data_IF_752495255918
#
_entry.id   IF_752495255918
#
_cell.length_a   1.000
_cell.length_b   1.000
_cell.length_c   1.000
_cell.angle_alpha   90.00
_cell.angle_beta   90.00
_cell.angle_gamma   90.00
#
_symmetry.space_group_name_H-M   'P 1'
#
loop_
_entity.id
_entity.type
_entity.pdbx_description
1 polymer ?
#
# COMPACT_ATOMS: atom_id res chain seq x y z
N UNK A 1 -22.84 1.83 -9.95
CA UNK A 1 -22.51 1.57 -8.58
C UNK A 1 -21.08 1.88 -8.18
N UNK A 2 -21.05 2.63 -7.15
CA UNK A 2 -20.19 3.30 -6.67
C UNK A 2 -19.69 2.25 -5.48
N UNK A 3 -18.00 2.50 -5.22
CA UNK A 3 -17.45 2.19 -4.01
C UNK A 3 -16.67 3.68 -3.12
N UNK A 4 -17.03 2.85 -1.63
CA UNK A 4 -16.35 4.43 -0.98
C UNK A 4 -15.11 4.32 0.15
N UNK A 5 -14.48 4.83 0.00
CA UNK A 5 -12.99 5.01 0.94
C UNK A 5 -12.96 6.40 1.54
N UNK A 6 -12.03 5.89 2.89
CA UNK A 6 -11.65 7.17 3.12
C UNK A 6 -10.05 7.39 3.28
N UNK A 7 -9.48 8.53 2.99
CA UNK A 7 -7.86 8.91 3.30
C UNK A 7 -7.66 9.05 4.37
N UNK A 8 -7.34 8.82 5.16
CA UNK A 8 -7.49 9.62 6.84
C UNK A 8 -5.97 10.06 7.11
N UNK A 9 -5.83 11.32 7.40
CA UNK A 9 -5.40 11.24 7.86
C UNK A 9 -4.98 11.28 9.63
N UNK A 10 -3.20 10.97 10.03
CA UNK A 10 -2.97 10.54 11.59
C UNK A 10 -3.74 11.74 12.29
N UNK A 11 -3.80 13.23 12.07
CA UNK A 11 -4.35 13.98 12.63
C UNK A 11 -5.88 13.85 13.51
N UNK A 12 -6.44 13.53 12.09
CA UNK A 12 -7.81 12.78 12.64
C UNK A 12 -8.24 12.05 13.45
N UNK A 13 -7.06 11.06 13.71
CA UNK A 13 -7.39 9.91 14.43
C UNK A 13 -6.94 10.25 15.97
N UNK A 14 -5.92 11.32 16.17
CA UNK A 14 -5.47 12.07 16.66
C UNK A 14 -6.47 12.84 17.37
N UNK A 15 -7.45 13.67 16.62
CA UNK A 15 -8.16 14.64 17.45
C UNK A 15 -9.35 13.61 17.93
N UNK A 16 -10.14 12.82 17.10
CA UNK A 16 -10.94 11.04 17.60
C UNK A 16 -10.90 10.73 18.70
N UNK A 17 -9.02 10.25 19.21
CA UNK A 17 -8.86 9.82 20.35
C UNK A 17 -8.67 11.21 21.22
N UNK A 18 -8.71 11.95 21.35
CA UNK A 18 -8.57 13.13 22.39
C UNK A 18 -9.83 14.00 22.42
N UNK A 19 -10.79 13.69 21.78
CA UNK A 19 -12.09 14.54 21.70
C UNK A 19 -12.16 15.97 21.28
N UNK A 20 -11.42 15.61 20.65
CA UNK A 20 -11.36 17.33 19.82
C UNK A 20 -12.17 17.76 18.70
N UNK A 21 -12.11 18.96 18.75
CA UNK A 21 -13.03 19.63 16.95
C UNK A 21 -12.41 19.26 15.90
N UNK A 22 -12.68 18.86 14.86
CA UNK A 22 -12.26 18.60 13.29
C UNK A 22 -13.36 19.69 12.41
N UNK A 23 -12.30 20.14 11.47
CA UNK A 23 -12.65 21.33 10.75
C UNK A 23 -13.14 20.56 9.33
N UNK A 24 -14.19 21.08 8.80
CA UNK A 24 -14.41 20.82 7.22
C UNK A 24 -14.14 21.98 6.25
N UNK A 25 -13.19 21.49 5.32
CA UNK A 25 -13.08 22.74 4.72
C UNK A 25 -12.94 22.78 3.51
N UNK A 26 -13.21 23.70 2.14
CA UNK A 26 -13.36 23.80 0.78
C UNK A 26 -11.51 23.13 0.64
N UNK A 27 -11.71 22.57 -0.58
CA UNK A 27 -10.16 22.66 -1.01
C UNK A 27 -9.88 23.48 -2.46
N UNK A 28 -10.94 24.54 -2.56
CA UNK A 28 -10.29 26.38 -3.43
C UNK A 28 -10.39 26.75 -2.49
N UNK A 29 -10.60 27.01 -1.08
CA UNK A 29 -10.41 28.16 -0.21
C UNK A 29 -9.28 27.40 1.01
N UNK A 30 -8.79 26.12 0.96
CA UNK A 30 -7.97 25.41 1.46
C UNK A 30 -7.00 24.87 0.37
N UNK A 31 -6.34 24.96 -0.46
CA UNK A 31 -5.83 24.85 -0.91
C UNK A 31 -4.71 23.70 -1.07
N UNK A 32 -4.52 22.31 -1.78
CA UNK A 32 -2.79 21.78 -0.93
C UNK A 32 -2.85 20.59 0.14
N UNK A 33 -4.01 20.83 1.02
CA UNK A 33 -4.33 19.94 1.57
C UNK A 33 -4.31 18.14 1.41
N UNK A 34 -4.71 18.34 0.42
CA UNK A 34 -4.38 16.48 -0.58
C UNK A 34 -2.98 16.08 -1.08
N UNK A 35 -1.91 17.76 -0.86
CA UNK A 35 -0.79 17.55 -1.61
C UNK A 35 0.03 16.97 -0.54
N UNK A 36 -0.36 17.46 0.75
CA UNK A 36 0.75 17.32 1.98
C UNK A 36 0.25 15.73 2.69
N UNK A 37 1.12 15.26 3.50
CA UNK A 37 1.17 14.13 4.33
C UNK A 37 2.01 14.69 5.66
N UNK A 38 1.45 13.92 6.84
CA UNK A 38 2.15 14.23 7.98
C UNK A 38 2.30 15.13 8.51
N UNK A 39 3.64 15.53 9.19
CA UNK A 39 3.93 16.80 9.57
C UNK A 39 3.41 18.43 8.98
N UNK A 40 3.37 18.03 7.46
CA UNK A 40 3.26 19.18 6.36
C UNK A 40 1.76 19.24 6.43
N UNK A 41 1.09 18.08 6.14
CA UNK A 41 -0.38 17.95 6.33
C UNK A 41 -0.93 18.95 7.42
N UNK A 42 -0.53 18.49 8.64
CA UNK A 42 -0.90 18.84 10.21
C UNK A 42 -0.68 20.59 10.12
N UNK A 43 0.84 21.20 10.08
CA UNK A 43 0.92 22.24 9.88
C UNK A 43 -0.15 23.27 9.09
N UNK A 44 -0.46 22.91 8.15
CA UNK A 44 -1.08 23.23 6.76
C UNK A 44 -2.69 23.49 7.20
N UNK A 45 -3.36 22.16 7.50
CA UNK A 45 -4.45 22.87 8.05
C UNK A 45 -4.40 23.15 9.49
N UNK A 46 -3.57 23.17 10.40
CA UNK A 46 -3.95 24.07 11.61
C UNK A 46 -3.37 25.57 11.20
N UNK A 47 -2.73 25.79 10.41
CA UNK A 47 -2.82 27.37 9.79
C UNK A 47 -4.33 27.73 9.59
N UNK A 48 -4.66 26.87 8.30
CA UNK A 48 -6.08 27.11 7.72
C UNK A 48 -7.42 27.64 8.94
N UNK A 49 -7.14 26.91 9.98
CA UNK A 49 -8.09 26.46 11.32
C UNK A 49 -7.66 28.43 11.88
N UNK A 50 -6.83 28.71 12.08
CA UNK A 50 -6.12 29.75 12.72
C UNK A 50 -6.37 31.07 11.62
N UNK A 51 -6.10 30.77 10.19
CA UNK A 51 -6.89 32.20 9.29
C UNK A 51 -8.15 32.02 9.45
N UNK A 52 -9.17 31.16 10.27
CA UNK A 52 -10.44 31.16 10.11
C UNK A 52 -10.78 30.99 8.67
N UNK A 53 -10.30 30.08 7.71
CA UNK A 53 -10.85 29.80 6.40
C UNK A 53 -12.11 28.55 6.39
N UNK A 54 -12.09 28.48 7.62
CA UNK A 54 -13.67 26.97 8.07
C UNK A 54 -14.69 27.35 7.18
N UNK A 55 -14.88 26.32 6.90
CA UNK A 55 -16.60 25.98 6.07
C UNK A 55 -17.55 25.48 7.56
N UNK A 56 -17.33 24.59 8.48
CA UNK A 56 -18.05 24.02 9.55
C UNK A 56 -16.95 23.29 10.57
N UNK A 57 -17.19 23.64 11.50
CA UNK A 57 -16.20 22.91 12.60
C UNK A 57 -17.23 22.01 13.07
N UNK A 58 -17.09 20.88 13.81
CA UNK A 58 -17.68 19.45 14.13
C UNK A 58 -17.10 18.77 15.20
N UNK A 59 -17.94 17.97 16.05
CA UNK A 59 -16.27 17.08 17.35
C UNK A 59 -15.96 16.14 16.29
N UNK A 60 -15.20 15.69 16.46
CA UNK A 60 -14.20 15.04 15.67
C UNK A 60 -14.96 13.40 15.80
N UNK A 61 -15.40 12.85 17.04
CA UNK A 61 -15.97 11.94 17.54
C UNK A 61 -17.58 11.99 17.01
N UNK A 62 -18.23 12.55 16.13
CA UNK A 62 -19.52 13.18 15.82
C UNK A 62 -19.56 12.13 14.43
N UNK A 63 -18.53 12.75 13.40
CA UNK A 63 -17.91 12.47 12.19
C UNK A 63 -17.59 10.84 12.61
N UNK A 64 -16.59 10.48 13.17
CA UNK A 64 -16.27 9.08 13.41
C UNK A 64 -17.86 8.66 13.69
N UNK A 65 -18.60 8.61 14.10
CA UNK A 65 -19.78 7.76 14.83
C UNK A 65 -20.15 7.25 13.25
N UNK A 66 -20.43 8.86 12.48
CA UNK A 66 -21.34 8.70 10.91
C UNK A 66 -20.46 7.57 10.65
N UNK A 67 -19.03 7.61 10.29
CA UNK A 67 -18.06 6.72 9.41
C UNK A 67 -18.50 5.04 10.23
N UNK A 68 -18.66 4.90 11.29
CA UNK A 68 -18.81 3.53 12.34
C UNK A 68 -20.58 3.21 11.45
N UNK A 69 -20.92 4.39 11.91
CA UNK A 69 -22.73 3.53 10.97
C UNK A 69 -22.64 3.18 9.52
N UNK A 70 -21.95 4.51 9.14
CA UNK A 70 -21.98 3.83 7.89
C UNK A 70 -21.68 2.41 7.19
N UNK A 71 -20.44 1.99 7.53
CA UNK A 71 -19.44 0.49 8.13
C UNK A 71 -20.59 -0.02 8.32
N UNK A 72 -21.19 0.16 9.62
CA UNK A 72 -22.61 -0.74 9.90
C UNK A 72 -23.48 -1.36 9.27
N UNK A 73 -24.10 -0.43 8.33
CA UNK A 73 -25.25 -0.49 7.38
C UNK A 73 -25.00 -1.14 6.25
N UNK A 74 -23.65 -0.66 5.90
CA UNK A 74 -22.93 -0.94 4.34
C UNK A 74 -21.51 -2.14 4.21
N UNK A 75 -21.20 -1.88 5.34
CA UNK A 75 -19.73 -2.51 5.11
C UNK A 75 -18.66 -1.24 4.33
N UNK A 76 -18.79 -0.34 4.32
CA UNK A 76 -18.06 1.06 3.63
C UNK A 76 -18.59 1.77 4.19
N UNK A 77 -17.63 3.10 4.30
CA UNK A 77 -16.35 2.87 3.89
C UNK A 77 -15.44 2.77 3.89
N UNK A 78 -14.00 1.99 3.17
CA UNK A 78 -12.70 1.22 3.08
C UNK A 78 -12.06 2.80 4.13
N UNK A 79 -10.97 2.04 4.88
CA UNK A 79 -10.02 2.39 5.77
C UNK A 79 -8.73 2.74 5.31
N UNK A 80 -7.79 3.88 5.03
CA UNK A 80 -6.74 3.93 4.63
C UNK A 80 -6.27 4.72 5.49
N UNK A 81 -4.98 4.70 5.99
CA UNK A 81 -4.44 5.46 6.62
C UNK A 81 -3.12 6.19 5.74
N UNK A 82 -3.50 7.31 5.26
CA UNK A 82 -2.65 8.61 4.56
C UNK A 82 -1.20 8.47 4.95
N UNK A 83 -0.91 9.34 6.04
CA UNK A 83 -0.08 9.36 6.43
C UNK A 83 1.15 7.85 6.52
N UNK A 84 0.79 6.89 6.38
CA UNK A 84 1.20 6.00 6.98
C UNK A 84 1.44 5.66 5.43
N UNK A 85 0.22 4.90 4.52
CA UNK A 85 0.74 4.81 3.10
C UNK A 85 2.15 6.05 2.65
N UNK A 86 1.90 7.10 2.94
CA UNK A 86 3.38 8.07 2.36
C UNK A 86 4.18 7.55 3.24
N UNK A 87 4.25 7.68 4.04
CA UNK A 87 5.76 7.66 4.64
C UNK A 87 6.70 6.41 4.95
N UNK A 88 5.17 5.31 4.29
CA UNK A 88 5.97 3.92 3.73
C UNK A 88 6.21 3.40 2.68
N UNK A 89 6.27 3.81 1.54
CA UNK A 89 6.05 3.90 0.29
C UNK A 89 7.55 3.89 -0.38
N UNK A 90 7.94 3.39 -0.97
CA UNK A 90 8.98 3.82 -2.21
C UNK A 90 8.91 4.45 -3.28
N UNK A 91 7.68 4.73 -3.41
CA UNK A 91 7.26 5.91 -4.45
C UNK A 91 7.37 7.10 -3.94
N UNK A 92 7.38 7.70 -2.39
CA UNK A 92 7.49 8.91 -2.12
C UNK A 92 8.14 9.88 -2.36
N UNK A 93 8.99 9.55 -3.18
CA UNK A 93 10.38 10.69 -4.16
C UNK A 93 9.28 11.17 -5.06
N UNK A 94 8.29 10.58 -5.44
CA UNK A 94 7.63 11.15 -6.72
C UNK A 94 6.21 12.39 -6.46
N UNK A 95 5.96 12.35 -4.72
CA UNK A 95 5.01 13.72 -4.33
C UNK A 95 4.10 12.35 -3.31
N UNK A 96 3.15 13.27 -3.12
CA UNK A 96 2.49 12.51 -2.47
C UNK A 96 1.09 11.80 -2.90
N UNK A 97 1.25 10.86 -2.60
CA UNK A 97 -0.13 9.64 -2.69
C UNK A 97 -0.99 10.05 -2.82
N UNK A 98 -1.79 10.15 -3.09
CA UNK A 98 -3.26 10.61 -2.92
C UNK A 98 -4.95 9.84 -2.65
N UNK A 99 -4.47 8.25 -3.32
CA UNK A 99 -5.75 7.39 -3.20
C UNK A 99 -5.27 5.79 -3.35
N UNK A 100 -5.52 4.97 -2.85
CA UNK A 100 -5.29 3.45 -3.18
C UNK A 100 -6.45 3.33 -4.37
N UNK A 101 -6.70 1.82 -4.70
CA UNK A 101 -7.15 1.46 -5.60
C UNK A 101 -8.69 1.11 -5.13
N UNK A 102 -9.30 -0.33 -6.08
CA UNK A 102 -10.83 -0.46 -5.89
C UNK A 102 -10.38 -1.52 -4.10
N UNK A 103 -9.35 -2.28 -4.16
CA UNK A 103 -9.29 -3.34 -3.07
C UNK A 103 -8.70 -3.18 -2.51
N UNK A 104 -8.20 -1.44 -2.15
CA UNK A 104 -7.37 -1.01 -1.23
C UNK A 104 -5.63 -1.60 -0.77
N UNK A 105 -5.30 -2.38 -1.69
CA UNK A 105 -3.93 -3.15 -1.81
C UNK A 105 -2.66 -2.62 -2.42
N UNK A 106 -3.36 -1.50 -3.63
CA UNK A 106 -2.49 -0.85 -4.24
C UNK A 106 -2.05 0.51 -3.82
N UNK A 107 -0.87 1.14 -3.42
CA UNK A 107 -0.80 2.70 -2.76
C UNK A 107 0.08 3.11 -4.12
N UNK A 108 -0.17 3.65 -5.53
CA UNK A 108 0.89 4.08 -6.16
C UNK A 108 0.31 5.56 -6.69
N UNK A 109 1.47 6.26 -6.92
CA UNK A 109 1.35 7.79 -7.24
C UNK A 109 0.34 8.43 -8.37
N UNK A 110 -0.44 8.85 -8.12
CA UNK A 110 -1.14 9.25 -9.60
C UNK A 110 -1.12 11.13 -9.32
N UNK A 111 -1.28 11.54 -10.97
CA UNK A 111 -1.17 12.61 -11.17
C UNK A 111 -2.48 12.96 -12.38
N UNK A 112 -2.15 14.19 -12.73
CA UNK A 112 -3.54 14.77 -14.46
C UNK A 112 -2.59 13.58 -15.22
N UNK A 113 -1.56 13.57 -15.69
CA UNK A 113 -0.52 12.95 -16.37
C UNK A 113 -0.16 11.14 -15.94
N UNK A 114 -0.42 10.96 -14.72
CA UNK A 114 -0.18 9.42 -14.75
C UNK A 114 -1.49 9.22 -13.97
N UNK A 115 -1.72 8.07 -15.06
CA UNK A 115 -2.87 6.84 -13.58
C UNK A 115 -2.11 5.59 -13.56
N UNK A 116 -2.11 5.30 -12.47
CA UNK A 116 -1.28 4.40 -12.03
C UNK A 116 -1.45 2.66 -12.58
N UNK A 117 -0.92 1.95 -12.75
CA UNK A 117 -1.67 0.54 -13.26
C UNK A 117 -1.37 -0.80 -12.29
N UNK A 118 -2.29 -1.51 -11.98
CA UNK A 118 -2.04 -2.51 -11.12
C UNK A 118 -1.88 -4.06 -11.71
N UNK A 119 -0.31 -4.20 -11.87
CA UNK A 119 -0.11 -5.34 -12.93
C UNK A 119 0.36 -7.08 -11.29
N UNK A 120 -0.82 -7.21 -11.48
CA UNK A 120 -1.22 -8.56 -10.13
C UNK A 120 -1.11 -9.91 -10.51
N UNK A 121 -0.47 -10.74 -9.76
CA UNK A 121 -0.51 -12.33 -9.81
C UNK A 121 -0.49 -12.27 -8.21
N UNK A 122 -1.33 -14.19 -8.12
CA UNK A 122 -1.21 -14.43 -6.94
C UNK A 122 -0.51 -15.66 -6.86
N UNK A 123 0.30 -16.56 -5.60
CA UNK A 123 0.63 -17.37 -5.45
C UNK A 123 0.12 -18.23 -4.98
N UNK A 124 -0.28 -19.66 -4.91
CA UNK A 124 -0.94 -20.66 -3.95
C UNK A 124 0.25 -21.20 -3.25
N UNK A 125 -0.22 -20.51 -1.81
CA UNK A 125 0.76 -20.80 -0.59
C UNK A 125 0.51 -22.89 -0.35
N UNK A 126 -0.75 -22.93 -0.53
CA UNK A 126 -0.63 -24.54 -0.11
C UNK A 126 -0.23 -25.66 -0.95
N UNK A 127 0.28 -24.87 -2.46
CA UNK A 127 1.19 -26.10 -2.99
C UNK A 127 2.58 -26.03 -2.96
N UNK A 128 3.13 -25.03 -1.35
CA UNK A 128 4.78 -25.30 -0.94
C UNK A 128 4.29 -26.20 0.08
N UNK A 129 3.49 -26.61 0.58
CA UNK A 129 3.15 -28.08 1.71
C UNK A 129 3.37 -28.70 1.29
N UNK A 130 4.25 -29.65 2.03
CA UNK A 130 4.59 -31.22 2.37
C UNK A 130 4.04 -31.69 3.17
N UNK A 131 2.79 -32.38 2.74
CA UNK A 131 1.70 -32.98 4.02
C UNK A 131 2.23 -33.91 4.54
N UNK A 132 3.35 -34.86 4.31
CA UNK A 132 3.97 -36.05 5.01
C UNK A 132 4.58 -35.63 5.72
N UNK A 133 5.68 -34.64 5.39
CA UNK A 133 6.37 -34.14 6.56
C UNK A 133 6.22 -32.89 7.52
N UNK A 134 5.34 -32.47 7.37
CA UNK A 134 4.35 -30.84 7.60
C UNK A 134 5.16 -30.07 7.43
N UNK A 135 5.90 -29.67 6.58
CA UNK A 135 7.09 -28.66 6.57
C UNK A 135 6.55 -27.54 5.47
N UNK A 136 7.13 -26.68 5.14
CA UNK A 136 6.88 -25.36 4.38
C UNK A 136 7.80 -25.49 3.59
N UNK A 137 7.60 -25.30 1.81
CA UNK A 137 9.08 -25.40 1.16
C UNK A 137 9.04 -23.56 0.72
N UNK A 138 10.25 -23.29 1.71
CA UNK A 138 10.26 -22.21 1.51
C UNK A 138 11.48 -21.50 -0.22
N UNK A 139 12.21 -22.83 -0.20
CA UNK A 139 13.08 -22.41 -1.75
C UNK A 139 12.41 -22.62 -2.80
N UNK A 140 11.25 -23.59 -2.94
CA UNK A 140 10.18 -23.45 -4.14
C UNK A 140 9.36 -22.14 -4.33
N UNK A 141 8.55 -21.56 -2.78
CA UNK A 141 8.08 -20.57 -3.20
C UNK A 141 9.24 -19.45 -3.59
N UNK A 142 10.43 -19.40 -2.96
CA UNK A 142 11.60 -18.43 -3.81
C UNK A 142 11.78 -18.29 -4.78
N UNK A 143 11.70 -19.21 -5.63
CA UNK A 143 12.11 -19.54 -7.15
C UNK A 143 10.96 -18.92 -7.89
N UNK A 144 9.79 -19.64 -7.58
CA UNK A 144 8.21 -19.20 -8.35
C UNK A 144 8.06 -17.33 -7.88
N UNK A 145 8.80 -17.04 -7.02
CA UNK A 145 8.39 -15.66 -6.82
C UNK A 145 9.12 -14.80 -7.92
N UNK A 146 10.31 -15.34 -7.62
CA UNK A 146 11.23 -14.87 -8.68
C UNK A 146 10.76 -15.09 -9.95
N UNK A 147 10.03 -16.04 -10.80
CA UNK A 147 9.45 -16.19 -12.07
C UNK A 147 8.34 -15.34 -12.23
N UNK A 148 7.38 -15.08 -11.12
CA UNK A 148 6.39 -14.13 -11.00
C UNK A 148 6.84 -13.03 -11.30
N UNK A 149 7.81 -12.50 -10.85
CA UNK A 149 8.34 -10.93 -10.79
C UNK A 149 8.71 -11.05 -11.90
N UNK A 150 9.37 -11.75 -12.71
CA UNK A 150 10.21 -11.95 -14.70
C UNK A 150 8.54 -11.54 -14.93
N UNK A 151 7.85 -12.45 -14.97
CA UNK A 151 6.84 -12.36 -15.51
C UNK A 151 5.75 -11.26 -15.54
N UNK A 152 5.52 -10.60 -14.51
CA UNK A 152 5.09 -9.16 -14.33
C UNK A 152 5.75 -7.84 -15.01
N UNK A 153 6.83 -7.58 -14.66
CA UNK A 153 7.84 -7.37 -15.43
C UNK A 153 7.57 -6.82 -17.05
N UNK A 154 7.79 -8.47 -17.66
CA UNK A 154 7.14 -8.29 -19.15
C UNK A 154 5.81 -8.16 -19.26
N UNK A 155 4.96 -7.98 -18.72
CA UNK A 155 3.61 -7.83 -18.52
C UNK A 155 3.62 -6.27 -18.50
N UNK A 156 4.47 -5.50 -18.66
CA UNK A 156 4.35 -4.46 -18.27
C UNK A 156 4.37 -3.96 -19.65
N UNK A 157 5.63 -4.49 -20.30
CA UNK A 157 5.63 -4.12 -21.87
C UNK A 157 5.12 -3.91 -22.81
N UNK A 158 4.27 -5.71 -22.74
CA UNK A 158 3.54 -6.21 -23.18
C UNK A 158 2.25 -5.66 -23.68
N UNK A 159 1.47 -5.14 -22.18
CA UNK A 159 -0.01 -4.38 -21.91
C UNK A 159 -0.26 -3.75 -23.18
N UNK A 160 -1.70 -3.50 -23.16
CA UNK A 160 -2.53 -2.69 -24.05
C UNK A 160 -2.96 -1.96 -23.08
N UNK A 161 -2.69 -0.51 -23.00
CA UNK A 161 -2.95 0.54 -22.23
C UNK A 161 -4.09 1.12 -22.97
N UNK A 162 -5.20 1.42 -22.03
CA UNK A 162 -6.24 1.79 -22.24
C UNK A 162 -6.03 3.34 -22.65
N UNK A 163 -5.40 4.55 -21.74
CA UNK A 163 -5.34 5.64 -21.64
C UNK A 163 -3.85 5.88 -21.67
N UNK A 164 -3.09 6.80 -22.70
CA UNK A 164 -1.86 7.57 -22.71
C UNK A 164 -0.95 7.36 -21.29
N UNK A 165 -1.84 8.14 -20.35
CA UNK A 165 -0.94 8.27 -18.54
C UNK A 165 -1.17 6.99 -17.92
N UNK A 166 -1.97 6.16 -18.21
CA UNK A 166 -1.36 5.28 -17.86
C UNK A 166 -0.63 4.14 -18.63
N UNK A 167 0.34 4.19 -19.39
CA UNK A 167 1.84 3.73 -20.00
C UNK A 167 2.88 4.77 -19.42
N UNK A 168 2.31 5.86 -19.35
CA UNK A 168 3.85 6.70 -19.03
C UNK A 168 3.82 6.12 -17.51
N UNK A 169 3.15 6.31 -16.81
CA UNK A 169 2.86 5.70 -15.22
C UNK A 169 3.59 4.31 -14.74
N UNK A 170 3.07 3.56 -16.07
CA UNK A 170 3.42 1.74 -15.75
C UNK A 170 5.01 1.86 -15.98
N UNK A 171 5.15 2.21 -17.32
CA UNK A 171 6.85 2.60 -18.24
C UNK A 171 7.97 3.09 -16.93
N UNK A 172 7.45 4.49 -16.48
CA UNK A 172 8.18 5.24 -15.76
C UNK A 172 8.62 4.43 -14.03
N UNK A 173 7.76 4.00 -13.80
CA UNK A 173 7.58 3.47 -12.18
C UNK A 173 7.67 1.98 -11.87
N UNK A 174 7.25 1.23 -12.96
CA UNK A 174 7.27 -0.47 -13.30
C UNK A 174 6.93 -0.86 -12.08
N UNK A 175 5.68 -0.46 -11.41
CA UNK A 175 5.40 -1.25 -10.18
C UNK A 175 4.45 -2.70 -10.91
N UNK A 176 4.37 -3.55 -9.56
CA UNK A 176 3.97 -4.99 -9.70
C UNK A 176 3.49 -5.33 -8.73
N UNK A 177 2.42 -5.73 -8.39
CA UNK A 177 1.77 -6.70 -6.92
C UNK A 177 1.52 -7.96 -7.13
N UNK A 178 2.50 -8.61 -6.39
CA UNK A 178 2.46 -10.18 -6.20
C UNK A 178 1.87 -10.53 -4.69
N UNK A 179 0.53 -11.13 -5.11
CA UNK A 179 0.04 -11.68 -3.94
C UNK A 179 -0.01 -13.06 -3.51
N UNK A 180 -1.39 -13.55 -2.47
CA UNK A 180 -1.41 -14.87 -2.21
C UNK A 180 -2.04 -15.08 -2.16
N UNK A 181 -2.81 -16.52 -2.41
CA UNK A 181 -4.17 -17.33 -1.84
C UNK A 181 -3.78 -18.81 -1.40
N UNK A 182 -4.70 -19.15 -0.41
CA UNK A 182 -4.72 -20.21 0.28
C UNK A 182 -3.79 -20.02 1.45
N UNK A 183 -3.67 -19.04 2.01
CA UNK A 183 -3.02 -18.89 3.56
C UNK A 183 -3.80 -19.54 4.58
N UNK A 184 -5.13 -19.67 4.55
CA UNK A 184 -5.64 -20.44 5.69
C UNK A 184 -5.59 -21.88 5.73
N UNK A 185 -5.51 -22.69 4.15
CA UNK A 185 -5.49 -23.99 3.66
C UNK A 185 -3.88 -23.97 4.21
N UNK A 186 -2.92 -23.87 3.89
CA UNK A 186 -1.72 -23.70 4.09
C UNK A 186 -1.54 -23.96 5.82
N UNK A 187 -2.18 -23.24 6.35
CA UNK A 187 -2.36 -23.42 8.03
C UNK A 187 -2.88 -24.94 8.27
N UNK A 188 -3.99 -25.10 7.22
CA UNK A 188 -5.22 -26.67 7.53
C UNK A 188 -4.05 -27.39 7.74
N UNK A 189 -3.22 -27.49 6.58
CA UNK A 189 -2.74 -28.58 5.79
C UNK A 189 -1.41 -28.77 7.13
N UNK A 190 -0.70 -27.65 7.49
CA UNK A 190 0.63 -27.81 8.62
C UNK A 190 -0.28 -28.27 10.04
N UNK A 191 -1.67 -28.12 10.35
CA UNK A 191 -2.35 -27.89 11.65
C UNK A 191 -2.26 -27.39 12.54
N UNK A 192 -1.55 -25.72 12.12
CA UNK A 192 -1.58 -24.61 12.70
C UNK A 192 -3.04 -24.00 12.36
N UNK A 193 -3.11 -23.68 14.09
CA UNK A 193 -4.06 -22.63 14.38
C UNK A 193 -3.92 -21.40 13.72
N UNK A 194 -5.04 -20.77 13.04
CA UNK A 194 -4.27 -19.32 12.72
C UNK A 194 -3.67 -18.22 13.51
N UNK A 195 -4.05 -18.54 14.53
CA UNK A 195 -3.54 -17.51 15.44
C UNK A 195 -2.55 -17.67 16.51
N UNK A 196 -2.06 -19.34 16.03
CA UNK A 196 -1.18 -19.99 17.02
C UNK A 196 0.59 -19.02 16.50
N UNK A 197 1.17 -19.02 17.17
CA UNK A 197 2.65 -18.57 17.20
C UNK A 197 3.17 -19.34 16.49
N UNK A 198 3.44 -20.73 15.78
CA UNK A 198 3.73 -21.62 14.41
C UNK A 198 3.13 -20.77 13.64
N UNK A 199 1.92 -20.46 13.28
CA UNK A 199 1.04 -19.55 12.39
C UNK A 199 1.77 -18.29 12.42
N UNK A 200 1.31 -17.55 13.25
CA UNK A 200 2.36 -16.01 13.04
C UNK A 200 3.51 -15.91 12.42
N UNK A 201 4.75 -16.67 12.98
CA UNK A 201 5.95 -17.47 12.20
C UNK A 201 5.89 -17.62 11.32
N UNK A 202 5.74 -18.34 10.64
CA UNK A 202 5.11 -18.48 9.20
C UNK A 202 4.54 -17.62 8.57
N UNK A 203 3.74 -16.83 8.68
CA UNK A 203 3.36 -15.79 7.85
C UNK A 203 4.44 -15.11 7.69
N UNK A 204 5.23 -14.27 8.68
CA UNK A 204 6.40 -13.96 8.60
C UNK A 204 7.22 -14.21 7.62
N UNK A 205 7.85 -15.41 7.64
CA UNK A 205 8.72 -16.05 7.49
C UNK A 205 8.37 -16.45 5.39
N UNK A 206 7.43 -16.52 4.90
CA UNK A 206 6.35 -16.49 3.95
C UNK A 206 6.47 -15.24 3.00
N UNK A 207 6.07 -14.19 3.77
CA UNK A 207 6.03 -12.81 3.09
C UNK A 207 7.81 -12.03 3.40
N UNK A 208 8.34 -12.30 4.17
CA UNK A 208 10.17 -12.00 3.79
C UNK A 208 10.51 -12.72 3.25
N UNK A 209 10.33 -14.29 2.65
CA UNK A 209 10.93 -15.14 1.44
C UNK A 209 10.52 -14.17 -0.01
N UNK A 210 8.92 -14.15 -0.08
CA UNK A 210 9.33 -13.71 -1.24
C UNK A 210 9.04 -12.35 -1.31
N UNK A 211 9.12 -11.73 -0.56
CA UNK A 211 9.55 -9.96 -0.71
C UNK A 211 11.14 -10.16 -0.68
N UNK A 212 12.31 -10.72 -0.43
CA UNK A 212 13.71 -11.29 -0.62
C UNK A 212 13.69 -11.55 -2.01
N UNK A 213 13.06 -12.54 -2.17
CA UNK A 213 12.77 -13.29 -4.01
C UNK A 213 12.58 -12.15 -5.13
N UNK A 214 11.41 -11.78 -4.95
CA UNK A 214 11.09 -10.41 -6.17
C UNK A 214 12.36 -9.59 -5.56
N UNK A 215 12.58 -8.70 -4.76
CA UNK A 215 13.91 -7.79 -5.31
C UNK A 215 15.02 -7.93 -5.20
N UNK A 216 15.78 -9.59 -5.08
CA UNK A 216 16.72 -10.01 -5.79
C UNK A 216 16.52 -10.30 -7.49
N UNK A 217 15.04 -10.65 -7.60
CA UNK A 217 14.98 -10.57 -9.11
C UNK A 217 14.93 -8.74 -9.42
N UNK A 218 13.88 -8.34 -9.73
CA UNK A 218 14.01 -7.07 -9.43
C UNK A 218 15.57 -6.38 -9.55
N UNK A 219 16.31 -7.03 -8.68
CA UNK A 219 17.73 -6.32 -9.07
C UNK A 219 18.83 -7.06 -10.25
N UNK A 220 18.44 -8.36 -10.18
CA UNK A 220 18.53 -8.85 -11.35
C UNK A 220 18.39 -8.28 -13.22
N UNK A 221 17.08 -8.29 -12.87
CA UNK A 221 16.43 -7.22 -14.34
C UNK A 221 17.51 -5.73 -14.49
N UNK A 222 16.95 -4.90 -13.21
CA UNK A 222 18.05 -4.31 -13.23
C UNK A 222 19.51 -3.82 -13.64
N UNK A 223 20.39 -5.20 -13.21
CA UNK A 223 21.45 -5.28 -13.94
C UNK A 223 21.66 -5.10 -15.75
N UNK A 224 20.76 -5.71 -15.79
CA UNK A 224 20.14 -6.62 -17.56
C UNK A 224 19.89 -5.44 -18.35
N UNK A 225 18.38 -4.37 -17.60
CA UNK A 225 17.99 -3.29 -18.45
C UNK A 225 18.61 -1.80 -17.64
N UNK A 226 19.01 -1.99 -16.59
CA UNK A 226 19.15 -1.03 -16.01
C UNK A 226 17.71 -0.54 -14.69
N UNK A 227 17.73 0.18 -14.05
CA UNK A 227 17.08 0.29 -12.79
C UNK A 227 15.57 1.22 -13.43
N UNK A 228 14.59 1.13 -13.21
CA UNK A 228 13.31 1.97 -13.79
C UNK A 228 14.07 3.66 -13.75
N UNK A 229 13.18 4.25 -14.48
CA UNK A 229 13.34 5.75 -14.98
C UNK A 229 13.46 6.62 -13.60
N UNK A 230 12.32 6.05 -12.49
CA UNK A 230 12.01 7.24 -11.32
C UNK A 230 12.85 6.77 -10.09
N UNK A 231 13.89 5.62 -10.51
CA UNK A 231 14.88 4.73 -8.74
C UNK A 231 15.33 5.72 -7.95
N UNK A 232 16.47 6.74 -9.08
CA UNK A 232 17.21 7.66 -7.98
C UNK A 232 16.28 8.33 -7.08
N UNK A 233 16.77 8.57 -5.97
CA UNK A 233 15.89 9.68 -4.97
C UNK A 233 15.03 8.68 -4.24
N UNK A 234 14.47 7.39 -4.48
CA UNK A 234 13.94 6.57 -4.20
C UNK A 234 14.37 6.28 -2.65
N UNK A 235 13.59 5.47 -1.98
CA UNK A 235 14.15 5.00 -0.26
C UNK A 235 15.13 3.70 -0.85
N UNK A 236 14.61 3.09 -1.56
CA UNK A 236 15.51 1.53 -2.24
C UNK A 236 16.88 2.32 -3.03
N UNK A 237 17.04 3.35 -3.21
CA UNK A 237 17.91 4.42 -4.16
C UNK A 237 18.87 4.64 -2.89
N UNK A 238 18.11 4.90 -1.62
CA UNK A 238 19.25 4.86 -0.45
C UNK A 238 19.47 3.97 0.65
N UNK A 239 19.63 2.32 0.48
CA UNK A 239 19.68 1.16 0.54
C UNK A 239 18.47 1.36 1.91
N UNK A 240 17.33 1.84 1.96
CA UNK A 240 15.62 1.74 2.53
C UNK A 240 15.02 0.69 2.18
N UNK A 241 14.67 -0.31 2.68
CA UNK A 241 13.92 -1.00 2.05
C UNK A 241 12.66 -1.07 3.40
N UNK A 242 11.43 -2.23 3.03
CA UNK A 242 9.93 -1.63 3.55
C UNK A 242 10.57 -2.24 5.12
N UNK A 243 11.08 -3.05 5.75
CA UNK A 243 10.91 -3.51 6.80
C UNK A 243 11.66 -1.86 7.50
N UNK A 244 12.58 -1.40 7.14
CA UNK A 244 13.13 -0.13 7.47
C UNK A 244 12.40 0.62 7.52
N UNK A 245 11.73 1.12 6.67
CA UNK A 245 10.56 2.50 7.44
C UNK A 245 9.58 1.82 8.01
N UNK A 246 9.48 0.58 8.94
CA UNK A 246 8.52 -0.05 10.02
C UNK A 246 9.58 -0.12 10.90
N UNK A 247 10.72 0.15 11.41
CA UNK A 247 11.50 0.03 11.81
C UNK A 247 11.60 -1.37 12.73
N UNK A 248 11.07 -2.43 11.57
CA UNK A 248 11.04 -3.77 12.44
C UNK A 248 12.40 -4.44 12.53
N UNK A 249 12.49 -5.11 13.35
CA UNK A 249 13.51 -6.24 13.84
C UNK A 249 13.61 -7.09 12.40
N UNK A 250 14.45 -7.49 11.92
CA UNK A 250 14.80 -8.44 10.73
C UNK A 250 15.68 -9.69 11.25
#
# INVERSE_FOLDING_TARGET
DLFYALWISDLFMKRVKENMHWTLMCPNECPGLSDAWGEEFEKLYIKYEEENLKKKTVLAQDLWFVILQSQIETGVPYMLYKDSCNAKSNQKNLGTIKCSNLCCEIVEYTSPDEVAVCNLASIALCKFVDIEKKEFNFKKLYDITKIITRNLDKIIDRNYYPVKEAKVSNIRHRPIGIGVQGLADTFMLLRYPYESEPAKELNKRIFETMYYAALEMSVELAQTYGPYESYQGSPASQGILQFDMWNAKV
#
